data_IF_428779408732
#
_entry.id   IF_428779408732
#
_cell.length_a   1.000
_cell.length_b   1.000
_cell.length_c   1.000
_cell.angle_alpha   90.00
_cell.angle_beta   90.00
_cell.angle_gamma   90.00
#
_symmetry.space_group_name_H-M   'P 1'
#
loop_
_entity.id
_entity.type
_entity.pdbx_description
1 polymer ?
#
# COMPACT_ATOMS: atom_id res chain seq x y z
N UNK A 1 -15.12 -3.82 0.67
CA UNK A 1 -15.36 -4.71 -0.03
C UNK A 1 -15.04 -5.99 0.58
N UNK A 2 -14.40 -6.31 1.22
CA UNK A 2 -13.47 -7.53 1.80
C UNK A 2 -14.23 -7.24 2.96
N UNK A 3 -14.25 -6.75 3.64
CA UNK A 3 -15.10 -6.55 5.34
C UNK A 3 -16.17 -7.17 5.43
N UNK A 4 -16.99 -6.74 4.20
CA UNK A 4 -18.65 -7.46 4.08
C UNK A 4 -18.50 -8.66 3.40
N UNK A 5 -17.86 -9.56 2.78
CA UNK A 5 -17.66 -10.33 2.79
C UNK A 5 -17.54 -11.41 3.49
N UNK A 6 -16.39 -11.14 4.71
CA UNK A 6 -15.73 -11.46 6.11
C UNK A 6 -16.46 -11.73 6.69
N UNK A 7 -17.62 -10.52 6.86
CA UNK A 7 -19.06 -10.47 7.76
C UNK A 7 -19.79 -11.32 7.35
N UNK A 8 -20.43 -11.51 6.07
CA UNK A 8 -21.19 -12.66 6.02
C UNK A 8 -20.63 -13.95 5.86
N UNK A 9 -19.16 -14.37 5.72
CA UNK A 9 -18.57 -15.51 6.09
C UNK A 9 -18.63 -15.87 7.42
N UNK A 10 -18.70 -15.07 8.78
CA UNK A 10 -18.27 -15.02 9.88
C UNK A 10 -20.10 -15.46 10.48
N UNK A 11 -21.02 -14.80 10.24
CA UNK A 11 -22.58 -15.36 10.06
C UNK A 11 -22.56 -17.16 10.10
N UNK A 12 -21.68 -17.73 9.41
CA UNK A 12 -22.47 -19.26 8.78
C UNK A 12 -23.00 -19.63 8.47
N UNK A 13 -24.04 -19.11 8.06
CA UNK A 13 -25.70 -19.30 7.32
C UNK A 13 -25.84 -18.67 6.04
N UNK A 14 -25.06 -17.06 5.96
CA UNK A 14 -25.09 -17.23 4.29
C UNK A 14 -24.96 -17.64 3.36
N UNK A 15 -23.86 -18.20 3.40
CA UNK A 15 -22.90 -19.23 2.11
C UNK A 15 -23.41 -20.98 2.65
N UNK A 16 -24.10 -21.42 1.59
CA UNK A 16 -24.25 -22.85 1.48
C UNK A 16 -22.77 -23.46 1.88
N UNK A 17 -21.71 -23.05 1.15
CA UNK A 17 -20.60 -23.74 1.31
C UNK A 17 -19.90 -22.70 1.70
N UNK A 18 -19.98 -22.52 3.57
CA UNK A 18 -19.03 -21.31 3.88
C UNK A 18 -17.64 -21.33 4.40
N UNK A 19 -17.11 -22.52 4.03
CA UNK A 19 -16.01 -23.23 4.21
C UNK A 19 -15.10 -23.05 2.70
N UNK A 20 -15.93 -23.59 2.12
CA UNK A 20 -15.64 -23.13 0.83
C UNK A 20 -15.11 -21.86 0.47
N UNK A 21 -15.99 -21.15 1.02
CA UNK A 21 -16.05 -19.54 0.79
C UNK A 21 -15.11 -19.07 1.46
N UNK A 22 -14.30 -19.46 2.41
CA UNK A 22 -13.28 -19.10 2.94
C UNK A 22 -12.17 -19.22 2.10
N UNK A 23 -11.79 -20.66 1.77
CA UNK A 23 -10.54 -20.67 1.07
C UNK A 23 -10.70 -20.02 -0.49
N UNK A 24 -11.71 -20.34 -0.81
CA UNK A 24 -12.08 -19.27 -2.34
C UNK A 24 -11.52 -18.19 -2.39
N UNK A 25 -11.84 -17.26 -1.39
CA UNK A 25 -11.87 -15.45 -1.32
C UNK A 25 -10.36 -15.65 -0.61
N UNK A 26 -9.46 -16.35 0.02
CA UNK A 26 -8.55 -16.29 0.03
C UNK A 26 -7.69 -16.44 -0.58
N UNK A 27 -7.89 -17.91 -2.05
CA UNK A 27 -7.28 -17.92 -3.26
C UNK A 27 -6.83 -17.44 -3.93
N UNK A 28 -8.23 -16.71 -4.22
CA UNK A 28 -8.31 -15.79 -5.09
C UNK A 28 -7.31 -14.28 -4.71
N UNK A 29 -7.34 -13.76 -3.85
CA UNK A 29 -6.64 -12.75 -3.26
C UNK A 29 -5.40 -12.75 -3.52
N UNK A 30 -4.78 -14.46 -3.31
CA UNK A 30 -3.51 -14.22 -3.07
C UNK A 30 -2.52 -14.87 -4.53
N UNK A 31 -3.61 -14.37 -5.82
CA UNK A 31 -2.94 -14.60 -6.78
C UNK A 31 -2.19 -13.16 -7.08
N UNK A 32 -2.98 -11.95 -6.78
CA UNK A 32 -2.21 -10.11 -6.78
C UNK A 32 -1.28 -10.51 -5.82
N UNK A 33 -1.36 -11.22 -4.50
CA UNK A 33 -0.25 -10.93 -3.73
C UNK A 33 0.96 -11.17 -4.37
N UNK A 34 0.90 -12.58 -4.57
CA UNK A 34 2.17 -13.50 -5.10
C UNK A 34 2.39 -13.03 -6.58
N UNK A 35 1.71 -12.02 -7.68
CA UNK A 35 2.21 -11.48 -8.56
C UNK A 35 2.82 -10.25 -8.13
N UNK A 36 2.17 -9.46 -6.98
CA UNK A 36 3.21 -7.86 -6.17
C UNK A 36 4.26 -8.71 -5.94
N UNK A 37 4.79 -9.82 -4.95
CA UNK A 37 5.71 -9.65 -4.25
C UNK A 37 6.57 -10.56 -5.44
N UNK A 38 6.36 -11.38 -6.35
CA UNK A 38 7.34 -11.61 -7.29
C UNK A 38 7.81 -10.49 -7.81
N UNK A 39 7.22 -9.39 -8.51
CA UNK A 39 7.40 -8.02 -9.19
C UNK A 39 8.43 -7.57 -7.96
N UNK A 40 8.20 -7.22 -6.67
CA UNK A 40 8.97 -6.88 -5.50
C UNK A 40 10.39 -7.45 -5.60
N UNK A 41 10.38 -8.97 -6.08
CA UNK A 41 11.60 -9.70 -5.39
C UNK A 41 12.04 -9.68 -6.90
N UNK A 42 11.59 -9.02 -7.80
CA UNK A 42 12.54 -9.24 -9.59
C UNK A 42 12.35 -10.40 -10.01
N UNK A 43 11.31 -11.34 -9.76
CA UNK A 43 10.96 -12.69 -10.22
C UNK A 43 10.28 -12.53 -11.32
N UNK A 44 10.76 -12.13 -12.28
CA UNK A 44 9.23 -11.66 -13.17
C UNK A 44 9.11 -12.65 -14.30
N UNK A 45 9.85 -13.59 -14.13
CA UNK A 45 9.59 -15.05 -14.71
C UNK A 45 8.17 -15.84 -14.29
N UNK A 46 8.29 -15.30 -12.66
CA UNK A 46 7.24 -16.27 -12.10
C UNK A 46 5.89 -15.11 -12.05
N UNK A 47 5.93 -14.32 -12.93
CA UNK A 47 4.33 -13.27 -12.88
C UNK A 47 3.50 -13.76 -14.55
N UNK A 48 2.20 -13.92 -14.10
CA UNK A 48 1.75 -13.94 -15.44
C UNK A 48 1.94 -12.74 -16.53
N UNK A 49 1.49 -13.15 -17.73
CA UNK A 49 1.65 -11.70 -18.39
C UNK A 49 0.76 -10.81 -18.93
N UNK A 50 -0.50 -10.99 -17.80
CA UNK A 50 -1.58 -10.30 -17.70
C UNK A 50 -1.24 -9.49 -16.88
N UNK A 51 -0.60 -9.82 -15.33
CA UNK A 51 -0.26 -9.05 -14.42
C UNK A 51 0.75 -8.48 -15.53
N UNK A 52 1.95 -8.75 -15.55
CA UNK A 52 3.42 -7.87 -16.29
C UNK A 52 2.82 -6.97 -16.84
N UNK A 53 1.67 -7.07 -17.53
CA UNK A 53 1.39 -5.72 -18.70
C UNK A 53 0.75 -4.53 -17.44
N UNK A 54 -0.14 -4.97 -16.66
CA UNK A 54 -0.91 -4.59 -15.51
C UNK A 54 0.39 -3.54 -14.76
N UNK A 55 0.99 -3.85 -14.30
CA UNK A 55 2.12 -3.17 -13.02
C UNK A 55 3.15 -2.84 -14.42
N UNK A 56 3.39 -3.52 -15.88
CA UNK A 56 4.08 -2.26 -16.58
C UNK A 56 3.21 -1.16 -16.90
N UNK A 57 2.04 -0.94 -17.01
CA UNK A 57 1.23 0.71 -17.33
C UNK A 57 1.25 1.41 -16.04
N UNK A 58 0.78 0.56 -15.28
CA UNK A 58 0.92 1.38 -13.64
C UNK A 58 2.03 1.89 -13.32
N UNK A 59 3.32 1.23 -13.28
CA UNK A 59 4.47 1.79 -13.36
C UNK A 59 4.92 3.17 -13.86
N UNK A 60 4.82 2.74 -15.50
CA UNK A 60 5.05 4.11 -16.36
C UNK A 60 3.92 5.07 -15.92
N UNK A 61 2.99 5.29 -15.19
CA UNK A 61 1.55 6.52 -15.36
C UNK A 61 1.22 6.54 -16.96
N UNK A 62 1.36 5.64 -17.82
CA UNK A 62 1.35 5.83 -19.02
C UNK A 62 -0.13 5.83 -19.56
N UNK A 63 -0.96 5.11 -18.42
CA UNK A 63 -2.16 5.09 -18.81
C UNK A 63 -3.18 6.03 -17.94
N UNK A 64 -4.52 6.21 -17.99
CA UNK A 64 -5.63 7.03 -17.22
C UNK A 64 -5.86 5.78 -16.05
N UNK A 65 -6.18 6.22 -15.11
CA UNK A 65 -7.07 5.72 -13.91
C UNK A 65 -7.74 3.96 -14.41
N UNK A 66 -8.82 4.47 -15.40
CA UNK A 66 -9.75 3.87 -16.14
C UNK A 66 -9.04 2.64 -16.46
N UNK A 67 -8.35 2.66 -17.33
CA UNK A 67 -7.46 1.68 -18.07
C UNK A 67 -6.65 0.70 -17.21
N UNK A 68 -5.74 1.39 -16.52
CA UNK A 68 -5.17 1.21 -15.05
C UNK A 68 -5.57 -0.14 -14.56
N UNK A 69 -7.19 0.49 -14.12
CA UNK A 69 -8.12 -0.67 -13.41
C UNK A 69 -8.70 -1.86 -14.37
N UNK A 70 -8.87 -1.61 -15.20
CA UNK A 70 -9.42 -2.82 -16.42
C UNK A 70 -8.37 -3.59 -16.75
N UNK A 71 -7.15 -3.04 -16.55
CA UNK A 71 -5.69 -4.34 -17.13
C UNK A 71 -5.98 -4.82 -15.38
N UNK A 72 -5.93 -4.50 -14.48
CA UNK A 72 -5.51 -5.05 -13.34
C UNK A 72 -7.04 -5.67 -13.16
N UNK A 73 -8.29 -5.99 -13.87
CA UNK A 73 -9.89 -6.46 -13.42
C UNK A 73 -9.10 -7.40 -14.79
N UNK A 74 -8.70 -7.61 -15.95
CA UNK A 74 -8.32 -8.51 -16.76
C UNK A 74 -7.54 -9.39 -16.10
N UNK A 75 -6.23 -9.20 -15.80
CA UNK A 75 -5.39 -10.26 -15.01
C UNK A 75 -6.09 -10.50 -13.46
N UNK A 76 -6.77 -9.95 -13.01
CA UNK A 76 -7.42 -10.69 -11.69
C UNK A 76 -8.76 -11.15 -11.96
N UNK A 77 -9.76 -10.63 -12.64
CA UNK A 77 -10.98 -11.19 -12.71
C UNK A 77 -10.70 -12.46 -13.93
N UNK A 78 -9.98 -11.91 -15.32
CA UNK A 78 -9.74 -12.63 -16.45
C UNK A 78 -9.15 -14.11 -16.82
N UNK A 79 -8.29 -13.89 -15.40
CA UNK A 79 -7.50 -15.42 -15.63
C UNK A 79 -7.72 -15.87 -13.84
N UNK A 80 -7.47 -15.14 -12.99
CA UNK A 80 -7.25 -15.81 -11.76
C UNK A 80 -8.44 -16.28 -11.10
N UNK A 81 -9.38 -15.75 -11.50
CA UNK A 81 -10.62 -16.52 -11.18
C UNK A 81 -10.84 -17.90 -11.73
N UNK A 82 -10.97 -18.17 -13.27
CA UNK A 82 -10.88 -19.29 -13.20
C UNK A 82 -9.99 -20.25 -12.87
N UNK A 83 -8.74 -20.03 -12.40
CA UNK A 83 -7.69 -20.75 -11.94
C UNK A 83 -8.72 -21.44 -10.60
N UNK A 84 -8.61 -20.05 -9.58
CA UNK A 84 -9.43 -20.55 -8.42
C UNK A 84 -10.34 -21.67 -8.31
N UNK A 85 -11.55 -21.42 -9.20
CA UNK A 85 -12.74 -21.85 -9.25
C UNK A 85 -12.39 -23.39 -9.94
N UNK A 86 -10.99 -23.49 -10.31
CA UNK A 86 -10.57 -25.12 -11.01
C UNK A 86 -9.72 -25.58 -10.24
N UNK A 87 -9.00 -25.00 -9.08
CA UNK A 87 -7.85 -25.71 -8.31
C UNK A 87 -8.61 -26.01 -6.81
N UNK A 88 -9.62 -25.46 -6.34
CA UNK A 88 -10.22 -25.67 -5.01
C UNK A 88 -10.87 -26.48 -4.47
N UNK A 89 -11.73 -26.47 -6.05
CA UNK A 89 -12.70 -27.92 -5.91
C UNK A 89 -12.86 -28.41 -7.34
N UNK A 90 -12.55 -29.24 -8.47
CA UNK A 90 -13.22 -29.46 -9.85
C UNK A 90 -14.52 -29.38 -10.08
N UNK A 91 -15.15 -28.89 -10.56
CA UNK A 91 -16.59 -28.53 -10.69
C UNK A 91 -17.85 -29.59 -10.48
N UNK A 92 -17.32 -31.10 -10.53
CA UNK A 92 -18.07 -32.04 -10.13
C UNK A 92 -19.09 -32.03 -8.98
N UNK A 93 -18.21 -31.89 -7.87
CA UNK A 93 -19.67 -31.90 -6.55
C UNK A 93 -19.74 -30.41 -5.89
N UNK A 94 -21.20 -30.36 -5.82
CA UNK A 94 -21.99 -28.90 -5.20
C UNK A 94 -21.71 -27.86 -6.56
N UNK A 95 -21.88 -27.65 -7.73
CA UNK A 95 -21.16 -26.84 -8.70
C UNK A 95 -22.84 -26.20 -8.40
N UNK A 96 -23.99 -26.02 -8.52
CA UNK A 96 -25.18 -25.64 -8.41
C UNK A 96 -24.82 -24.27 -6.80
N UNK A 97 -24.41 -24.87 -5.71
CA UNK A 97 -24.10 -24.34 -4.76
C UNK A 97 -23.37 -23.29 -4.43
N UNK A 98 -22.14 -23.71 -5.04
CA UNK A 98 -20.87 -22.95 -5.37
C UNK A 98 -21.20 -21.18 -6.32
N UNK A 99 -22.18 -22.23 -7.57
CA UNK A 99 -22.71 -20.69 -8.50
C UNK A 99 -23.28 -20.01 -7.66
N UNK A 100 -24.53 -20.87 -7.07
CA UNK A 100 -25.83 -20.13 -6.01
C UNK A 100 -24.11 -18.83 -4.97
N UNK A 101 -23.34 -19.37 -4.51
CA UNK A 101 -22.53 -18.56 -3.36
C UNK A 101 -21.98 -17.68 -4.38
N UNK A 102 -20.93 -18.01 -4.98
CA UNK A 102 -20.33 -17.13 -6.36
C UNK A 102 -21.57 -15.87 -6.84
N UNK A 103 -22.71 -16.17 -6.90
CA UNK A 103 -23.59 -14.80 -7.34
C UNK A 103 -24.10 -13.98 -5.99
N UNK A 104 -24.00 -14.59 -4.78
CA UNK A 104 -24.17 -14.14 -3.45
C UNK A 104 -23.03 -13.35 -3.41
N UNK A 105 -21.60 -13.30 -3.74
CA UNK A 105 -20.79 -12.85 -3.48
C UNK A 105 -20.91 -11.51 -4.62
N UNK A 106 -20.95 -11.88 -6.20
CA UNK A 106 -21.09 -10.70 -6.91
C UNK A 106 -22.05 -9.83 -6.44
N UNK A 107 -23.42 -10.15 -5.62
CA UNK A 107 -24.79 -9.40 -5.47
C UNK A 107 -23.86 -8.02 -4.58
N UNK A 108 -22.89 -9.21 -3.24
CA UNK A 108 -21.96 -8.35 -2.43
C UNK A 108 -20.96 -7.41 -3.29
N UNK A 109 -20.47 -7.62 -4.04
CA UNK A 109 -19.75 -6.68 -5.27
C UNK A 109 -20.17 -5.75 -5.60
N UNK A 110 -21.84 -5.94 -5.98
CA UNK A 110 -22.20 -4.81 -7.17
C UNK A 110 -22.42 -4.03 -6.50
N UNK A 111 -23.23 -4.21 -4.72
CA UNK A 111 -23.81 -3.31 -4.27
C UNK A 111 -22.46 -2.28 -3.27
N UNK A 112 -21.96 -3.03 -3.26
CA UNK A 112 -20.76 -1.67 -2.85
C UNK A 112 -19.59 -1.23 -3.80
N UNK A 113 -20.14 -1.65 -5.53
CA UNK A 113 -19.12 -1.11 -6.20
C UNK A 113 -19.53 0.25 -6.49
N UNK A 114 -20.43 1.12 -6.52
CA UNK A 114 -20.84 2.40 -7.22
C UNK A 114 -19.70 3.31 -5.71
N UNK A 115 -19.86 2.51 -4.31
CA UNK A 115 -18.96 3.45 -3.73
C UNK A 115 -17.62 3.20 -3.88
N UNK A 116 -16.92 2.26 -4.13
CA UNK A 116 -15.80 2.07 -4.34
C UNK A 116 -16.05 2.91 -5.66
N UNK A 117 -15.66 2.68 -6.77
CA UNK A 117 -16.14 3.54 -8.01
C UNK A 117 -15.58 4.83 -7.63
N UNK A 118 -16.88 4.93 -6.69
CA UNK A 118 -16.71 6.83 -6.59
C UNK A 118 -15.74 7.05 -5.72
N UNK A 119 -15.62 6.07 -4.47
CA UNK A 119 -13.83 6.98 -3.87
C UNK A 119 -12.93 6.54 -4.88
N UNK A 120 -12.42 5.59 -5.54
CA UNK A 120 -11.51 5.55 -6.53
C UNK A 120 -10.92 6.68 -7.18
N UNK A 121 -12.96 7.10 -8.27
CA UNK A 121 -12.90 8.18 -9.01
C UNK A 121 -12.49 9.92 -8.70
N UNK A 122 -13.18 9.74 -7.03
CA UNK A 122 -12.73 11.19 -6.43
C UNK A 122 -10.95 10.75 -5.88
N UNK A 123 -10.75 9.68 -5.99
CA UNK A 123 -8.96 9.58 -5.49
C UNK A 123 -8.08 9.60 -6.82
N UNK A 124 -8.66 9.22 -7.74
CA UNK A 124 -7.47 8.73 -9.11
C UNK A 124 -8.12 10.08 -10.34
N UNK A 125 -9.00 10.80 -10.53
CA UNK A 125 -9.97 11.38 -11.47
C UNK A 125 -10.93 12.23 -10.95
N UNK A 126 -10.88 13.27 -9.95
CA UNK A 126 -11.48 14.36 -9.29
C UNK A 126 -11.84 15.10 -10.67
N UNK A 127 -11.86 15.03 -11.34
CA UNK A 127 -11.97 16.34 -12.86
C UNK A 127 -13.62 15.56 -13.41
N UNK A 128 -13.60 14.03 -12.96
CA UNK A 128 -14.87 13.20 -14.25
C UNK A 128 -15.82 13.90 -12.78
N UNK A 129 -15.97 14.54 -11.81
CA UNK A 129 -16.69 14.57 -10.53
C UNK A 129 -17.67 15.95 -11.36
N UNK A 130 -17.13 16.49 -12.29
CA UNK A 130 -18.19 17.62 -13.07
C UNK A 130 -19.26 17.08 -14.06
N UNK A 131 -18.89 15.92 -14.55
CA UNK A 131 -19.87 15.41 -15.68
C UNK A 131 -20.24 13.77 -14.79
N UNK A 132 -21.48 13.30 -16.03
CA UNK A 132 -22.32 12.45 -15.98
C UNK A 132 -20.94 11.06 -16.07
N UNK A 133 -19.83 11.51 -16.51
CA UNK A 133 -18.92 10.37 -16.43
C UNK A 133 -18.56 9.36 -15.75
N UNK A 134 -18.79 9.33 -14.39
CA UNK A 134 -19.23 8.58 -13.22
C UNK A 134 -19.97 7.47 -13.56
N UNK A 135 -21.26 7.75 -13.90
CA UNK A 135 -22.54 6.29 -14.15
C UNK A 135 -21.63 6.07 -15.39
N UNK A 136 -21.78 6.62 -16.34
CA UNK A 136 -20.93 5.76 -17.88
C UNK A 136 -20.10 4.58 -17.27
N UNK A 137 -18.70 5.42 -16.76
CA UNK A 137 -17.78 4.43 -16.16
C UNK A 137 -17.45 3.03 -15.29
N UNK A 138 -18.60 3.70 -14.23
CA UNK A 138 -19.49 2.75 -13.60
C UNK A 138 -20.40 1.69 -14.46
N UNK A 139 -20.73 1.71 -15.26
CA UNK A 139 -21.53 1.09 -16.20
C UNK A 139 -21.31 0.53 -17.02
N UNK A 140 -19.88 0.72 -17.51
CA UNK A 140 -19.09 0.40 -18.39
C UNK A 140 -18.41 -0.71 -17.46
N UNK A 141 -17.91 -0.29 -16.34
CA UNK A 141 -16.97 -1.34 -15.76
C UNK A 141 -17.67 -2.25 -14.50
N UNK A 142 -18.97 -2.27 -14.31
CA UNK A 142 -19.92 -3.05 -14.12
C UNK A 142 -20.24 -4.67 -15.01
N UNK A 143 -20.40 -3.52 -16.29
CA UNK A 143 -20.45 -4.48 -17.57
C UNK A 143 -19.21 -5.60 -17.90
N UNK A 144 -18.31 -4.98 -18.00
CA UNK A 144 -16.80 -5.24 -18.12
C UNK A 144 -16.59 -5.94 -17.17
N UNK A 145 -17.04 -6.25 -15.90
CA UNK A 145 -16.93 -7.20 -14.86
C UNK A 145 -17.80 -8.47 -14.63
N UNK A 146 -18.97 -8.30 -15.39
CA UNK A 146 -20.16 -9.52 -15.48
C UNK A 146 -19.36 -10.01 -17.10
N UNK A 147 -18.62 -9.76 -17.99
CA UNK A 147 -18.09 -10.62 -19.21
C UNK A 147 -16.68 -11.28 -18.67
N UNK A 148 -15.90 -10.36 -18.16
CA UNK A 148 -14.42 -11.32 -17.11
C UNK A 148 -15.21 -12.51 -16.14
N UNK A 149 -16.59 -12.34 -15.42
CA UNK A 149 -16.72 -13.68 -14.42
C UNK A 149 -16.96 -13.92 -15.47
N UNK A 150 -17.91 -14.54 -16.24
CA UNK A 150 -18.74 -15.49 -17.60
C UNK A 150 -17.57 -16.58 -18.14
N UNK A 151 -16.51 -15.10 -18.66
CA UNK A 151 -15.81 -16.19 -19.50
C UNK A 151 -14.67 -16.79 -18.06
N UNK A 152 -14.61 -16.03 -16.86
CA UNK A 152 -13.79 -17.23 -15.48
C UNK A 152 -14.36 -18.06 -15.33
N UNK A 153 -15.69 -18.26 -15.42
CA UNK A 153 -16.76 -19.40 -15.33
C UNK A 153 -16.78 -20.45 -16.25
N UNK A 154 -16.70 -20.00 -17.53
CA UNK A 154 -16.58 -21.25 -18.51
C UNK A 154 -15.22 -21.85 -18.73
N UNK A 155 -13.98 -20.98 -18.62
CA UNK A 155 -13.12 -21.48 -18.06
C UNK A 155 -12.64 -22.59 -16.80
N UNK A 156 -12.90 -22.43 -16.09
CA UNK A 156 -13.32 -23.29 -15.11
C UNK A 156 -13.91 -24.50 -15.27
N UNK A 157 -14.93 -24.46 -15.99
CA UNK A 157 -15.88 -25.41 -16.42
C UNK A 157 -15.13 -26.24 -16.90
N UNK A 158 -14.32 -25.95 -18.37
CA UNK A 158 -13.77 -26.29 -19.10
C UNK A 158 -12.73 -26.90 -18.74
N UNK A 159 -11.53 -26.46 -17.52
CA UNK A 159 -10.37 -27.20 -16.97
C UNK A 159 -10.54 -28.24 -16.22
N UNK A 160 -12.35 -28.46 -15.66
CA UNK A 160 -12.68 -29.38 -14.80
C UNK A 160 -13.32 -30.15 -15.68
N UNK A 161 -13.77 -29.85 -16.96
CA UNK A 161 -14.35 -30.78 -17.71
C UNK A 161 -12.85 -31.74 -18.34
N UNK A 162 -11.76 -30.86 -18.49
CA UNK A 162 -10.45 -31.82 -18.98
C UNK A 162 -8.99 -31.46 -18.38
N UNK A 163 -9.11 -32.15 -17.05
CA UNK A 163 -7.92 -32.30 -16.17
C UNK A 163 -6.66 -32.27 -17.11
N UNK A 164 -6.76 -33.36 -17.65
CA UNK A 164 -4.94 -33.72 -18.20
C UNK A 164 -4.80 -32.68 -19.04
N UNK A 165 -5.42 -31.08 -19.57
CA UNK A 165 -5.21 -29.91 -20.22
C UNK A 165 -4.94 -28.87 -19.38
N UNK A 166 -5.09 -28.89 -18.09
CA UNK A 166 -5.36 -27.71 -17.19
C UNK A 166 -3.90 -26.82 -17.29
N UNK A 167 -2.24 -27.40 -17.33
CA UNK A 167 -1.62 -26.50 -17.25
C UNK A 167 -1.70 -25.55 -18.76
N UNK A 168 -2.31 -26.15 -19.92
CA UNK A 168 -2.26 -25.26 -21.17
C UNK A 168 -3.41 -24.43 -21.47
N UNK A 169 -4.37 -24.91 -20.73
CA UNK A 169 -6.00 -24.49 -19.91
C UNK A 169 -5.22 -23.01 -19.64
N UNK A 170 -4.59 -23.18 -18.34
CA UNK A 170 -4.06 -21.96 -17.67
C UNK A 170 -3.28 -20.45 -18.17
N UNK A 171 -2.39 -21.37 -19.14
CA UNK A 171 -1.74 -20.56 -19.92
C UNK A 171 -2.40 -19.92 -21.34
N UNK A 172 -3.40 -19.96 -21.66
CA UNK A 172 -4.56 -19.79 -22.31
C UNK A 172 -5.45 -18.51 -21.77
N UNK A 173 -5.75 -19.08 -20.59
CA UNK A 173 -6.43 -18.13 -19.90
C UNK A 173 -5.62 -16.59 -19.85
N UNK A 174 -4.11 -17.02 -19.11
CA UNK A 174 -3.33 -15.74 -19.17
C UNK A 174 -3.29 -14.88 -20.53
N UNK A 175 -3.23 -15.80 -21.72
CA UNK A 175 -3.03 -15.16 -22.89
C UNK A 175 -4.20 -14.57 -23.66
N UNK A 176 -5.16 -14.75 -23.25
CA UNK A 176 -6.69 -14.21 -23.21
C UNK A 176 -6.89 -13.07 -22.25
N UNK A 177 -6.86 -13.22 -21.12
CA UNK A 177 -5.89 -11.66 -20.31
C UNK A 177 -5.56 -10.80 -20.25
N UNK A 178 -4.20 -11.15 -21.19
CA UNK A 178 -3.08 -10.36 -22.39
C UNK A 178 -4.16 -9.78 -23.42
N UNK A 179 -4.36 -10.22 -24.12
CA UNK A 179 -4.93 -10.28 -25.13
C UNK A 179 -5.87 -8.92 -24.96
N UNK A 180 -7.07 -9.33 -24.23
CA UNK A 180 -7.89 -8.42 -23.55
C UNK A 180 -7.15 -6.71 -22.84
N UNK A 181 -6.40 -7.00 -22.22
CA UNK A 181 -5.50 -5.90 -21.47
C UNK A 181 -4.66 -5.22 -22.87
N UNK A 182 -3.90 -5.55 -23.67
CA UNK A 182 -3.68 -5.40 -24.87
C UNK A 182 -4.45 -4.30 -26.05
N UNK A 183 -5.28 -5.00 -25.70
CA UNK A 183 -6.66 -4.55 -26.86
C UNK A 183 -7.37 -2.97 -25.67
N UNK A 184 -7.20 -2.90 -24.27
CA UNK A 184 -7.43 -1.89 -23.29
C UNK A 184 -6.22 -0.77 -24.06
N UNK A 185 -5.10 -1.33 -23.27
CA UNK A 185 -3.71 -0.09 -24.12
C UNK A 185 -4.30 0.39 -25.41
N UNK A 186 -4.41 -0.56 -26.59
CA UNK A 186 -4.61 0.22 -27.74
C UNK A 186 -5.63 1.22 -27.80
N UNK A 187 -7.03 0.79 -26.96
CA UNK A 187 -7.81 2.03 -26.62
C UNK A 187 -7.46 3.48 -25.95
N UNK A 188 -6.23 3.42 -25.30
CA UNK A 188 -5.65 4.03 -24.16
C UNK A 188 -5.81 5.79 -25.14
N UNK A 189 -5.27 5.96 -26.14
CA UNK A 189 -5.49 7.03 -26.95
C UNK A 189 -7.27 7.82 -27.01
N UNK A 190 -7.54 7.06 -27.17
CA UNK A 190 -9.57 7.65 -27.22
C UNK A 190 -9.26 8.43 -25.59
N UNK A 191 -8.80 8.45 -24.79
CA UNK A 191 -8.83 8.57 -23.41
C UNK A 191 -7.49 9.51 -23.27
N UNK A 192 -7.32 10.22 -24.20
CA UNK A 192 -5.88 11.52 -23.87
C UNK A 192 -6.37 12.26 -23.29
N UNK A 193 -7.29 12.72 -23.80
CA UNK A 193 -8.20 14.14 -23.08
C UNK A 193 -8.20 14.09 -21.74
N UNK A 194 -9.21 13.02 -21.25
CA UNK A 194 -8.79 12.11 -20.06
C UNK A 194 -8.06 12.39 -18.80
N UNK A 195 -6.80 12.10 -20.11
CA UNK A 195 -5.22 12.09 -18.97
C UNK A 195 -4.71 13.28 -18.90
N UNK A 196 -5.05 13.89 -20.12
CA UNK A 196 -4.63 15.39 -19.27
C UNK A 196 -5.00 16.38 -18.62
N UNK A 197 -6.16 16.39 -18.27
CA UNK A 197 -7.27 16.42 -16.83
C UNK A 197 -6.48 15.84 -15.75
N UNK A 198 -6.48 14.59 -16.25
CA UNK A 198 -5.87 13.88 -14.45
C UNK A 198 -4.45 14.37 -14.33
N UNK A 199 -3.98 14.41 -15.24
CA UNK A 199 -2.26 15.17 -14.81
C UNK A 199 -2.23 16.75 -14.37
N UNK A 200 -3.73 17.62 -15.10
CA UNK A 200 -3.42 18.59 -14.38
C UNK A 200 -3.81 19.09 -12.79
N UNK A 201 -4.05 18.19 -12.52
CA UNK A 201 -4.08 17.94 -10.78
C UNK A 201 -3.52 16.75 -10.36
N UNK A 202 -2.56 17.21 -9.52
CA UNK A 202 -1.03 16.52 -9.39
C UNK A 202 -1.62 15.70 -7.90
N UNK A 203 -0.77 14.59 -8.16
CA UNK A 203 -0.80 13.67 -6.71
C UNK A 203 -0.76 14.35 -5.14
N UNK A 204 -0.03 15.70 -5.58
CA UNK A 204 -0.24 16.98 -4.09
C UNK A 204 -1.97 17.27 -3.93
N UNK A 205 -3.21 16.80 -4.90
CA UNK A 205 -4.32 17.22 -4.57
C UNK A 205 -5.00 16.37 -3.79
N UNK A 206 -5.02 14.65 -3.86
CA UNK A 206 -5.29 13.88 -3.71
C UNK A 206 -5.88 13.11 -2.91
N UNK A 207 -5.37 13.37 -1.83
CA UNK A 207 -5.50 12.68 -0.49
C UNK A 207 -6.55 14.00 0.16
N UNK A 208 -7.70 14.05 -0.34
CA UNK A 208 -9.19 15.10 -0.14
C UNK A 208 -10.53 14.54 0.47
N UNK A 209 -10.38 12.96 0.19
CA UNK A 209 -11.81 12.74 0.71
C UNK A 209 -12.34 12.42 1.60
N UNK A 210 -11.19 12.21 3.28
CA UNK A 210 -11.26 12.57 4.13
C UNK A 210 -9.88 13.19 4.50
N UNK A 211 -9.59 14.09 5.87
CA UNK A 211 -8.29 14.42 6.02
C UNK A 211 -7.63 13.04 6.48
N UNK A 212 -7.06 12.44 6.28
CA UNK A 212 -5.96 11.35 7.04
C UNK A 212 -4.61 12.16 7.26
N UNK A 213 -4.26 11.65 8.91
CA UNK A 213 -3.29 12.39 9.35
C UNK A 213 -2.56 10.75 9.62
N UNK A 214 -1.71 10.54 8.65
CA UNK A 214 -0.87 9.19 8.48
C UNK A 214 0.22 9.57 9.44
N UNK A 215 0.67 9.68 10.56
CA UNK A 215 1.53 10.07 11.62
C UNK A 215 2.18 8.60 12.26
N UNK A 216 3.02 7.93 11.32
CA UNK A 216 4.02 7.02 12.02
C UNK A 216 5.50 7.01 12.21
N UNK A 217 5.65 6.40 13.43
CA UNK A 217 6.54 6.71 14.57
C UNK A 217 8.41 6.91 13.56
N UNK A 218 8.66 7.70 13.56
CA UNK A 218 9.93 7.70 13.57
C UNK A 218 11.05 7.25 12.60
N UNK A 219 11.32 7.19 11.28
CA UNK A 219 12.37 6.80 10.46
C UNK A 219 13.73 7.10 10.83
N UNK A 220 14.74 6.45 11.44
CA UNK A 220 15.83 6.72 11.94
C UNK A 220 16.72 6.91 10.70
N UNK A 221 17.16 7.73 9.82
CA UNK A 221 18.32 8.28 9.11
C UNK A 221 19.65 8.31 8.93
N UNK A 222 19.95 6.84 8.37
CA UNK A 222 21.59 6.77 8.80
C UNK A 222 22.02 7.77 7.93
N UNK A 223 23.57 7.80 8.10
CA UNK A 223 24.81 8.44 7.24
C UNK A 223 24.80 7.38 6.45
N UNK A 224 24.98 7.53 4.78
CA UNK A 224 25.38 6.63 4.08
C UNK A 224 26.47 6.39 3.84
N UNK A 225 27.48 5.98 4.61
CA UNK A 225 28.66 4.99 4.74
C UNK A 225 29.31 4.40 5.56
N UNK A 226 29.99 3.27 5.34
CA UNK A 226 30.44 2.32 6.06
C UNK A 226 31.91 2.38 5.98
N UNK A 227 32.70 2.69 6.82
CA UNK A 227 34.14 1.80 7.34
C UNK A 227 33.96 1.17 8.28
N UNK A 228 35.01 -0.25 8.37
CA UNK A 228 35.01 -1.02 9.29
C UNK A 228 35.64 -0.40 10.92
N UNK A 229 35.52 -0.86 11.85
CA UNK A 229 36.50 -0.17 12.86
C UNK A 229 37.73 -1.39 13.07
N UNK A 230 38.53 -0.90 13.72
CA UNK A 230 40.00 -1.85 13.90
C UNK A 230 39.46 -2.94 15.71
N UNK A 231 38.53 -3.04 16.10
CA UNK A 231 37.50 -4.10 16.61
C UNK A 231 36.51 -4.65 16.16
N UNK A 232 36.64 -5.06 15.11
CA UNK A 232 35.61 -6.30 14.30
C UNK A 232 36.10 -6.81 13.78
N UNK A 233 35.90 -8.07 14.56
CA UNK A 233 36.78 -9.23 14.43
C UNK A 233 36.14 -9.68 12.77
N UNK A 234 36.96 -9.88 11.85
CA UNK A 234 37.29 -10.28 10.55
C UNK A 234 37.24 -12.04 11.26
N UNK A 235 36.31 -12.91 11.15
CA UNK A 235 36.50 -14.06 11.29
C UNK A 235 37.45 -14.65 10.06
N UNK A 236 38.90 -14.86 10.03
CA UNK A 236 39.82 -15.43 9.50
C UNK A 236 40.64 -16.49 9.92
N UNK A 237 40.89 -17.69 9.96
CA UNK A 237 41.59 -18.85 10.17
C UNK A 237 42.46 -18.55 10.66
N UNK A 238 43.44 -17.60 10.08
CA UNK A 238 45.13 -16.91 9.95
C UNK A 238 44.72 -15.21 10.35
N UNK A 239 45.76 -14.58 11.01
CA UNK A 239 45.30 -12.93 11.12
C UNK A 239 46.51 -12.53 9.55
N UNK A 240 47.51 -13.53 8.96
CA UNK A 240 47.64 -13.15 7.98
C UNK A 240 47.68 -13.20 6.83
N UNK A 241 46.28 -13.40 6.74
CA UNK A 241 45.12 -13.14 5.16
C UNK A 241 44.43 -11.87 5.15
N UNK A 242 44.25 -11.15 6.41
CA UNK A 242 44.00 -10.00 6.33
C UNK A 242 44.45 -8.83 5.53
N UNK A 243 44.02 -8.56 4.34
CA UNK A 243 44.37 -7.43 3.51
C UNK A 243 44.75 -5.87 4.29
N UNK A 244 45.83 -5.92 4.40
CA UNK A 244 46.52 -4.38 5.11
C UNK A 244 45.29 -3.09 5.13
N UNK A 245 44.83 -2.82 4.24
CA UNK A 245 43.81 -2.13 3.89
C UNK A 245 42.75 -2.10 4.69
N UNK A 246 42.40 -3.24 5.23
CA UNK A 246 41.29 -3.51 6.13
C UNK A 246 41.42 -3.40 7.14
N UNK A 247 42.95 -3.27 7.80
CA UNK A 247 43.22 -3.25 8.98
C UNK A 247 43.53 -2.02 9.68
N UNK A 248 43.92 -1.21 8.99
CA UNK A 248 44.05 0.62 9.26
C UNK A 248 43.00 1.61 9.27
N UNK A 249 41.85 0.67 8.46
CA UNK A 249 40.80 1.60 8.82
C UNK A 249 39.69 1.77 9.86
N UNK A 250 39.55 2.91 10.58
CA UNK A 250 38.92 2.86 12.08
C UNK A 250 37.45 3.92 11.67
N UNK A 251 36.34 3.04 11.66
CA UNK A 251 35.33 3.31 11.64
C UNK A 251 34.25 2.95 12.82
N UNK A 252 33.25 3.50 13.13
CA UNK A 252 31.66 3.46 14.49
C UNK A 252 30.91 2.01 14.38
N UNK A 253 31.01 1.63 15.61
CA UNK A 253 29.95 0.30 15.33
C UNK A 253 28.72 0.77 15.02
N UNK A 254 28.56 2.45 15.13
CA UNK A 254 27.15 2.27 14.94
C UNK A 254 26.85 3.53 13.94
N UNK A 255 26.51 3.93 12.78
CA UNK A 255 26.23 4.44 12.47
C UNK A 255 25.50 6.20 12.46
N UNK A 256 26.24 6.53 13.19
CA UNK A 256 25.42 8.03 13.50
C UNK A 256 24.13 8.54 12.40
N UNK A 257 22.82 8.88 12.88
CA UNK A 257 22.13 8.98 12.32
C UNK A 257 20.43 10.03 13.09
N UNK A 258 20.08 10.45 12.22
CA UNK A 258 18.84 11.22 12.82
C UNK A 258 17.56 10.89 13.27
N UNK A 259 16.73 10.50 13.99
CA UNK A 259 15.26 10.12 14.30
C UNK A 259 14.48 11.66 13.90
N UNK A 260 13.46 11.82 12.75
CA UNK A 260 13.03 12.31 11.70
C UNK A 260 11.27 11.82 12.33
N UNK A 261 10.59 12.58 12.82
CA UNK A 261 9.00 12.28 12.59
C UNK A 261 8.35 13.57 11.58
N UNK A 262 6.98 12.80 11.43
CA UNK A 262 6.44 13.45 10.15
C UNK A 262 5.06 12.81 10.19
N UNK A 263 4.08 13.46 10.16
CA UNK A 263 2.80 12.63 9.37
C UNK A 263 2.94 13.19 7.82
N UNK A 264 2.20 12.06 7.20
CA UNK A 264 1.64 12.18 5.50
C UNK A 264 -0.07 12.75 5.71
N UNK A 265 -0.30 13.39 5.23
CA UNK A 265 -1.66 13.52 4.24
C UNK A 265 -1.93 14.08 2.94
N UNK A 266 -3.47 13.85 2.85
CA UNK A 266 -4.09 14.70 1.86
C UNK A 266 -3.35 16.09 1.37
N UNK A 267 -2.63 16.71 2.13
CA UNK A 267 -2.50 18.04 1.77
C UNK A 267 -1.05 17.76 1.53
N UNK A 268 0.09 16.92 1.52
CA UNK A 268 1.59 16.56 1.77
C UNK A 268 1.44 16.24 3.32
N UNK A 269 3.20 16.36 3.17
CA UNK A 269 3.74 16.53 4.30
C UNK A 269 3.41 17.14 5.58
N UNK A 270 3.79 16.90 6.65
CA UNK A 270 3.01 17.72 7.62
C UNK A 270 4.42 17.07 9.05
N UNK A 271 5.22 17.94 9.27
CA UNK A 271 5.04 19.68 8.98
C UNK A 271 5.93 19.60 7.40
N UNK A 272 5.48 20.90 6.81
CA UNK A 272 5.22 20.99 5.13
C UNK A 272 6.61 21.22 4.75
N UNK A 273 7.41 21.83 5.56
CA UNK A 273 8.95 22.51 5.73
C UNK A 273 10.29 21.70 6.01
N UNK A 274 9.84 21.19 7.35
CA UNK A 274 10.51 20.21 7.40
C UNK A 274 10.36 19.10 8.42
N UNK A 275 10.84 17.70 8.73
CA UNK A 275 10.35 17.16 9.56
C UNK A 275 10.66 17.50 10.96
N UNK A 276 9.66 17.06 12.01
CA UNK A 276 10.58 17.20 13.20
C UNK A 276 11.73 16.08 13.67
N UNK A 277 13.08 16.79 14.43
CA UNK A 277 14.04 16.16 14.51
C UNK A 277 13.65 15.85 16.27
N UNK A 278 13.12 14.40 16.27
CA UNK A 278 12.78 14.00 17.34
C UNK A 278 14.15 13.64 18.33
N UNK A 279 14.98 13.33 17.84
CA UNK A 279 16.62 13.59 18.67
C UNK A 279 16.85 14.92 19.73
N UNK A 280 16.55 15.60 19.51
CA UNK A 280 16.45 17.22 19.73
C UNK A 280 16.01 17.56 20.92
N UNK A 281 13.78 17.09 20.22
CA UNK A 281 13.08 17.44 20.88
C UNK A 281 12.91 16.66 21.84
N UNK A 282 13.21 15.45 21.78
CA UNK A 282 13.21 14.36 22.75
C UNK A 282 14.49 14.62 24.11
N UNK A 283 15.34 15.02 23.51
CA UNK A 283 16.70 15.10 24.34
C UNK A 283 16.02 16.23 25.44
N UNK A 284 15.93 17.67 24.71
CA UNK A 284 14.93 19.22 25.43
C UNK A 284 13.95 18.57 26.39
N UNK A 285 13.13 17.79 26.38
CA UNK A 285 11.95 17.51 26.76
C UNK A 285 11.94 16.39 28.10
N UNK A 286 13.26 15.57 27.88
CA UNK A 286 13.73 14.77 28.54
C UNK A 286 14.42 15.55 29.75
N UNK A 287 15.11 16.30 29.41
CA UNK A 287 15.83 17.44 30.29
C UNK A 287 14.79 18.13 31.55
N UNK A 288 14.02 19.04 30.77
CA UNK A 288 12.78 19.60 31.14
C UNK A 288 12.19 18.71 32.72
N UNK A 289 12.07 17.18 32.04
CA UNK A 289 11.72 16.48 33.03
C UNK A 289 12.42 15.91 34.28
N UNK A 290 13.85 16.02 34.17
CA UNK A 290 14.60 15.46 34.83
C UNK A 290 15.04 14.03 34.95
N UNK A 291 15.21 14.00 33.28
CA UNK A 291 15.14 12.32 32.81
C UNK A 291 16.43 12.29 32.48
N UNK A 292 16.99 10.71 33.14
CA UNK A 292 18.82 10.89 32.60
C UNK A 292 18.41 10.14 31.54
N UNK A 293 17.34 9.57 31.27
CA UNK A 293 17.66 8.80 29.48
C UNK A 293 17.00 9.42 28.79
N UNK A 294 16.99 9.33 27.39
CA UNK A 294 16.17 10.65 26.33
C UNK A 294 15.38 9.57 25.80
N UNK A 295 14.22 9.19 26.01
CA UNK A 295 13.32 8.08 25.77
C UNK A 295 11.97 8.16 25.35
N UNK A 296 11.04 8.14 24.65
CA UNK A 296 9.78 8.06 24.38
C UNK A 296 8.77 7.42 25.37
N UNK A 297 8.00 8.07 25.92
CA UNK A 297 6.98 7.56 26.73
C UNK A 297 5.74 8.03 26.14
N UNK A 298 4.55 7.17 26.77
CA UNK A 298 3.33 7.78 26.49
C UNK A 298 2.28 9.38 26.76
N UNK A 299 3.51 10.05 27.81
CA UNK A 299 3.32 11.22 27.92
C UNK A 299 3.97 12.28 27.08
N UNK A 300 5.42 11.72 26.55
CA UNK A 300 6.07 12.61 25.62
C UNK A 300 5.26 12.25 24.20
N UNK A 301 4.84 11.25 23.94
CA UNK A 301 4.26 11.00 23.01
C UNK A 301 3.18 11.53 22.84
N UNK A 302 2.06 11.82 23.43
CA UNK A 302 1.21 12.78 23.40
C UNK A 302 1.58 14.05 23.24
N UNK A 303 2.19 14.85 24.09
CA UNK A 303 3.16 16.09 23.90
C UNK A 303 3.50 16.10 22.42
N UNK A 304 4.08 15.78 22.27
CA UNK A 304 4.64 15.23 20.53
C UNK A 304 3.62 16.19 19.72
N UNK A 305 2.27 14.94 19.50
CA UNK A 305 1.29 15.02 18.45
C UNK A 305 0.26 16.30 19.19
N UNK A 306 0.81 16.64 20.37
CA UNK A 306 -0.78 18.43 20.79
C UNK A 306 0.37 19.14 20.44
N UNK A 307 1.54 19.46 20.83
CA UNK A 307 2.41 20.86 20.69
C UNK A 307 3.00 21.07 19.40
N UNK A 308 3.82 20.09 18.54
CA UNK A 308 4.76 19.47 17.50
C UNK A 308 3.69 19.60 16.01
N UNK A 309 2.46 18.23 16.31
CA UNK A 309 2.28 18.15 15.03
C UNK A 309 0.65 18.70 14.71
N UNK A 310 0.16 18.73 15.58
CA UNK A 310 -1.22 18.99 15.38
C UNK A 310 -1.47 20.78 15.40
N UNK A 311 -0.81 21.59 15.26
CA UNK A 311 -0.69 23.06 14.74
C UNK A 311 -0.40 23.20 13.67
N UNK A 312 0.35 22.27 13.35
CA UNK A 312 0.35 21.68 11.32
C UNK A 312 -0.44 21.23 11.37
N UNK A 313 -1.18 20.22 11.37
CA UNK A 313 -2.53 19.65 10.90
C UNK A 313 -3.15 20.34 10.86
N UNK A 314 -3.25 21.30 12.13
CA UNK A 314 -5.02 22.13 11.62
C UNK A 314 -4.75 23.79 11.26
N UNK A 315 -3.32 23.89 10.89
CA UNK A 315 -3.10 25.34 9.75
C UNK A 315 -3.50 24.21 8.16
N UNK A 316 -3.34 23.38 8.17
CA UNK A 316 -3.41 22.13 7.02
C UNK A 316 -5.00 22.12 7.16
N UNK A 317 -5.64 21.91 7.88
CA UNK A 317 -7.11 21.26 8.17
C UNK A 317 -7.82 22.01 9.06
N UNK A 318 -8.35 23.21 8.75
CA UNK A 318 -8.87 24.17 9.68
C UNK A 318 -9.89 24.09 10.01
N UNK A 319 -11.31 23.16 9.15
CA UNK A 319 -11.92 22.65 9.25
C UNK A 319 -12.80 21.39 9.04
N UNK A 320 -11.29 21.10 8.90
CA UNK A 320 -12.07 19.47 8.77
C UNK A 320 -11.68 18.06 9.63
N UNK A 321 -12.79 17.63 9.90
CA UNK A 321 -12.52 16.29 10.73
C UNK A 321 -11.58 15.05 10.34
N UNK A 322 -10.38 15.16 10.88
CA UNK A 322 -9.35 14.82 10.48
C UNK A 322 -9.22 13.35 11.02
N UNK A 323 -8.75 12.34 10.65
CA UNK A 323 -8.77 10.96 11.48
C UNK A 323 -7.05 10.70 11.11
N UNK A 324 -7.15 10.30 12.34
CA UNK A 324 -5.72 9.62 12.98
C UNK A 324 -5.64 8.15 12.76
N UNK A 325 -4.46 8.55 12.34
CA UNK A 325 -3.78 6.30 12.30
C UNK A 325 -2.09 6.50 12.54
N UNK A 326 -1.85 5.36 13.47
CA UNK A 326 -0.32 5.27 14.02
C UNK A 326 -0.10 3.77 14.19
N UNK A 327 1.12 3.24 14.77
CA UNK A 327 1.68 1.79 14.92
C UNK A 327 0.94 1.27 16.13
N UNK A 328 0.72 -0.08 16.24
CA UNK A 328 0.59 -0.88 17.18
C UNK A 328 1.60 -0.54 18.11
N UNK A 329 2.35 0.48 18.58
CA UNK A 329 3.22 0.36 19.72
C UNK A 329 2.18 0.82 20.84
N UNK A 330 2.59 -0.32 22.08
CA UNK A 330 2.45 -0.57 23.41
C UNK A 330 2.03 1.63 23.80
N UNK A 331 3.29 2.42 23.32
CA UNK A 331 2.71 3.39 24.32
C UNK A 331 1.71 4.20 23.89
N UNK A 332 1.43 3.93 22.01
CA UNK A 332 0.44 4.49 21.45
C UNK A 332 -1.01 3.86 22.16
N UNK A 333 -1.19 2.75 22.42
CA UNK A 333 -1.92 1.51 22.78
C UNK A 333 -2.46 1.87 24.20
N UNK A 334 -2.09 2.49 25.08
CA UNK A 334 -2.64 3.11 26.26
C UNK A 334 -3.16 3.65 26.47
N UNK A 335 -4.16 3.45 27.62
CA UNK A 335 -5.70 4.30 28.04
C UNK A 335 -5.61 5.70 28.00
N UNK A 336 -4.13 6.50 28.76
CA UNK A 336 -4.11 7.89 28.41
C UNK A 336 -3.58 8.23 26.89
N UNK A 337 -3.33 7.66 26.19
CA UNK A 337 -2.86 7.36 24.79
C UNK A 337 -4.07 7.72 24.06
N UNK A 338 -5.12 7.03 24.22
CA UNK A 338 -6.25 6.53 23.57
C UNK A 338 -6.77 7.97 23.46
N UNK A 339 -7.41 8.09 25.03
CA UNK A 339 -8.41 8.97 25.22
C UNK A 339 -7.90 10.45 24.69
N UNK A 340 -6.63 10.56 24.80
CA UNK A 340 -6.09 11.61 24.27
C UNK A 340 -6.21 12.12 22.68
N UNK A 341 -5.70 10.59 22.22
CA UNK A 341 -5.92 10.81 20.40
C UNK A 341 -7.38 11.73 19.94
N UNK A 342 -8.58 10.33 21.21
CA UNK A 342 -9.52 11.07 20.52
C UNK A 342 -10.10 12.09 20.80
N UNK A 343 -9.73 13.24 21.98
CA UNK A 343 -10.15 14.56 22.26
C UNK A 343 -9.32 15.48 20.92
N UNK A 344 -8.22 14.88 21.00
CA UNK A 344 -7.60 16.19 19.66
C UNK A 344 -8.01 15.56 17.50
N UNK A 345 -8.66 14.60 17.59
CA UNK A 345 -9.09 13.82 16.09
C UNK A 345 -10.44 13.68 16.42
N UNK A 346 -11.16 13.49 14.85
CA UNK A 346 -12.31 13.93 15.13
C UNK A 346 -12.85 11.92 15.19
N UNK A 347 -11.75 10.91 14.30
CA UNK A 347 -11.61 9.81 15.02
C UNK A 347 -10.46 9.12 14.77
N UNK A 348 -10.35 8.19 15.49
CA UNK A 348 -8.98 7.07 15.23
C UNK A 348 -9.33 5.61 14.67
N UNK A 349 -8.45 5.44 13.82
CA UNK A 349 -8.67 3.97 13.05
C UNK A 349 -8.14 2.69 14.47
N UNK A 350 -9.09 1.84 14.16
CA UNK A 350 -9.13 0.93 15.60
C UNK A 350 -7.89 0.40 15.37
N UNK A 351 -7.09 -0.31 16.73
CA UNK A 351 -6.34 -0.97 16.53
C UNK A 351 -6.58 -2.50 16.08
N UNK A 352 -8.15 -2.97 15.78
CA UNK A 352 -8.37 -4.16 15.27
C UNK A 352 -8.59 -4.41 13.50
N UNK A 353 -8.28 -2.95 13.35
CA UNK A 353 -8.18 -2.46 11.75
C UNK A 353 -7.38 -2.44 11.26
N UNK A 354 -6.09 -2.03 11.79
CA UNK A 354 -4.58 -1.70 12.05
C UNK A 354 -4.09 -3.35 11.90
N UNK A 355 -3.13 -3.97 10.52
CA UNK A 355 -2.96 -4.88 10.22
C UNK A 355 -1.23 -4.64 11.37
N UNK A 356 -1.03 -5.35 12.09
CA UNK A 356 0.26 -5.56 12.99
C UNK A 356 1.40 -6.06 12.30
N UNK A 357 2.51 -5.36 12.36
CA UNK A 357 3.56 -5.32 11.78
C UNK A 357 3.62 -5.62 10.34
N UNK A 358 2.67 -4.56 9.81
CA UNK A 358 2.74 -4.52 8.28
C UNK A 358 2.96 -2.90 7.82
N UNK A 359 4.38 -2.74 7.81
CA UNK A 359 4.90 -1.79 7.28
C UNK A 359 4.41 -1.21 5.55
N UNK A 360 4.18 -2.09 5.25
CA UNK A 360 4.37 -2.25 3.60
C UNK A 360 2.70 -1.76 3.53
N UNK A 361 1.66 -1.61 4.85
CA UNK A 361 0.00 -1.02 4.17
C UNK A 361 0.26 0.88 4.63
N UNK A 362 1.29 1.37 5.44
CA UNK A 362 1.77 2.63 6.16
C UNK A 362 2.15 3.22 5.26
N UNK A 363 1.40 4.58 4.70
CA UNK A 363 1.75 5.00 3.67
C UNK A 363 3.21 5.92 4.06
N UNK A 364 3.04 6.34 5.30
CA UNK A 364 4.45 7.20 5.22
C UNK A 364 5.96 6.09 4.91
N UNK A 365 5.84 4.48 4.95
CA UNK A 365 6.48 4.12 5.03
C UNK A 365 7.38 4.31 3.38
N UNK A 366 6.25 4.65 2.38
CA UNK A 366 6.86 4.69 1.16
C UNK A 366 7.22 6.41 1.20
N UNK A 367 7.19 6.93 2.18
CA UNK A 367 7.79 8.39 1.74
C UNK A 367 9.48 8.04 2.42
N UNK A 368 9.40 7.74 3.83
CA UNK A 368 10.89 7.12 4.17
C UNK A 368 11.58 6.70 3.03
N UNK A 369 11.23 5.35 2.09
CA UNK A 369 11.46 4.94 1.23
C UNK A 369 12.15 6.01 0.13
N UNK A 370 11.45 6.51 -0.33
CA UNK A 370 11.56 8.06 -1.11
C UNK A 370 12.37 8.48 -1.15
N UNK A 371 12.82 9.36 0.52
CA UNK A 371 13.21 10.08 1.06
C UNK A 371 14.88 9.42 0.90
N UNK A 372 14.78 8.24 1.06
CA UNK A 372 16.30 7.14 1.27
C UNK A 372 16.66 7.50 -0.13
N UNK A 373 16.22 6.79 -1.08
CA UNK A 373 16.31 7.03 -2.59
C UNK A 373 16.72 8.30 -2.51
N UNK A 374 16.32 9.01 -2.51
CA UNK A 374 16.93 10.82 -2.82
C UNK A 374 17.82 11.10 -1.98
N UNK A 375 18.13 10.61 -1.12
CA UNK A 375 19.38 10.74 -0.40
C UNK A 375 20.86 9.89 -0.73
N UNK A 376 20.10 8.65 -1.36
CA UNK A 376 21.35 7.96 -1.71
C UNK A 376 22.01 8.59 -2.67
N UNK A 377 21.79 9.54 -3.91
CA UNK A 377 22.32 10.12 -4.89
C UNK A 377 23.47 11.04 -4.04
N UNK A 378 23.38 11.59 -2.89
CA UNK A 378 24.42 12.35 -2.00
C UNK A 378 25.22 11.86 -1.43
N UNK A 379 26.21 12.34 -1.52
CA UNK A 379 27.57 12.14 -0.44
C UNK A 379 27.42 13.16 0.90
N UNK A 380 27.00 12.28 1.71
CA UNK A 380 26.66 12.70 3.25
C UNK A 380 27.82 12.40 4.35
N UNK A 381 28.43 13.53 4.31
CA UNK A 381 29.57 13.12 5.35
C UNK A 381 29.44 13.62 6.31
N UNK A 382 28.04 14.40 6.95
CA UNK A 382 28.29 14.32 8.43
C UNK A 382 26.47 14.56 8.66
N UNK A 383 25.64 14.99 9.72
CA UNK A 383 24.69 15.11 10.57
C UNK A 383 24.33 16.59 9.96
N UNK A 384 25.16 17.14 10.44
CA UNK A 384 24.82 18.66 10.03
C UNK A 384 24.16 18.84 8.30
N UNK A 385 24.78 18.67 7.32
CA UNK A 385 25.08 17.94 6.03
C UNK A 385 23.41 17.35 5.76
N UNK A 386 23.17 16.26 6.67
CA UNK A 386 21.97 15.31 6.42
C UNK A 386 20.57 16.33 7.01
N UNK A 387 20.44 17.00 7.85
CA UNK A 387 19.71 17.55 8.26
C UNK A 387 19.27 18.48 7.32
N UNK A 388 20.32 19.69 6.57
CA UNK A 388 20.05 20.65 5.43
C UNK A 388 19.71 19.69 4.51
N UNK A 389 19.62 18.50 3.93
CA UNK A 389 19.06 18.13 3.12
C UNK A 389 17.92 17.70 3.52
N UNK A 390 17.35 16.70 4.46
CA UNK A 390 16.29 16.56 5.17
C UNK A 390 15.30 17.57 5.37
N UNK A 391 15.99 18.95 5.11
CA UNK A 391 14.83 20.20 5.18
C UNK A 391 14.88 20.51 3.80
N UNK A 392 15.42 20.54 2.87
CA UNK A 392 15.74 20.88 1.61
C UNK A 392 14.51 19.48 1.01
N UNK A 393 14.35 19.12 0.65
CA UNK A 393 13.85 17.72 0.53
C UNK A 393 12.22 18.15 1.13
N UNK A 394 11.82 19.33 1.68
CA UNK A 394 9.99 19.49 1.62
C UNK A 394 9.80 19.44 0.67
N UNK A 395 8.80 18.44 0.58
CA UNK A 395 8.50 17.43 -0.76
C UNK A 395 7.13 18.52 -1.19
N UNK A 396 7.93 19.01 -2.37
CA UNK A 396 6.90 19.87 -3.27
C UNK A 396 6.12 18.68 -4.13
#
# INVERSE_FOLDING_TARGET
MTRRIRAKISTGTYFELTEWMKQYTAHFGNFYRNALMNLALGEIHNIPRSWLLAFKHAYKGDMTFYINFALGMSAHIGRDLGITLSELDPLGMNATAKKSDSQKVNNIIHNCSLELITALTDFYAPVLNLTNWKTLLYLTLDTFTDVLRGIAWNNAVFIASYPVANKTAIRIMDADAWILGETLVALAPLFRALRQYERSFPFEHFCTVVPWGCADFSGRINLIQKHNSKKDVIWSKDKTTIPAELITVGQQKYCPGVIIFGAISSRGLIPKESPIFIDDWLKTECEKLGKKRHTMDRFLYIKLIEQELKPHIDMIFPEVNVIWQDDADSKHRSSYALNKIDELFYERITPDEEASKMADIWPIENVWGHIKEKLDVYEIRNIAMLRKKLCKFGIQ
#
